data_IF_734238337888
#
_entry.id   IF_734238337888
#
_cell.length_a   1.000
_cell.length_b   1.000
_cell.length_c   1.000
_cell.angle_alpha   90.00
_cell.angle_beta   90.00
_cell.angle_gamma   90.00
#
_symmetry.space_group_name_H-M   'P 1'
#
loop_
_entity.id
_entity.type
_entity.pdbx_description
1 polymer ?
#
# COMPACT_ATOMS: atom_id res chain seq x y z
N UNK A 1 -17.28 6.61 -19.28
CA UNK A 1 -16.03 6.21 -18.80
C UNK A 1 -16.08 5.83 -17.41
N UNK A 2 -14.91 4.51 -17.17
CA UNK A 2 -14.43 3.99 -16.35
C UNK A 2 -14.14 5.18 -14.91
N UNK A 3 -14.40 4.73 -13.39
CA UNK A 3 -14.71 5.28 -12.37
C UNK A 3 -13.19 5.63 -12.63
N UNK A 4 -12.36 4.96 -12.46
CA UNK A 4 -10.41 5.20 -12.17
C UNK A 4 -10.54 6.12 -13.46
N UNK A 5 -10.49 5.94 -14.87
CA UNK A 5 -10.33 7.08 -15.95
C UNK A 5 -10.44 8.60 -15.23
N UNK A 6 -11.79 8.71 -14.81
CA UNK A 6 -12.23 10.15 -13.73
C UNK A 6 -11.00 10.65 -13.41
N UNK A 7 -11.06 9.09 -12.06
CA UNK A 7 -9.94 10.21 -10.94
C UNK A 7 -8.69 10.39 -11.58
N UNK A 8 -8.18 9.36 -12.34
CA UNK A 8 -6.66 9.67 -13.02
C UNK A 8 -6.87 11.67 -13.93
N UNK A 9 -7.54 11.41 -14.38
CA UNK A 9 -7.77 13.14 -15.11
C UNK A 9 -8.14 14.28 -14.63
N UNK A 10 -8.59 13.94 -13.51
CA UNK A 10 -9.02 14.75 -12.18
C UNK A 10 -7.41 15.23 -11.66
N UNK A 11 -6.96 13.79 -11.21
CA UNK A 11 -5.81 14.16 -10.59
C UNK A 11 -4.58 14.79 -11.43
N UNK A 12 -4.60 14.48 -12.22
CA UNK A 12 -4.06 15.14 -13.91
C UNK A 12 -4.15 16.46 -13.57
N UNK A 13 -5.30 17.16 -13.83
CA UNK A 13 -4.95 18.46 -13.85
C UNK A 13 -5.61 19.37 -12.69
N UNK A 14 -5.58 18.48 -11.50
CA UNK A 14 -5.19 18.97 -10.27
C UNK A 14 -3.54 18.94 -10.11
N UNK A 15 -2.85 17.87 -10.32
CA UNK A 15 -1.57 18.10 -9.85
C UNK A 15 -0.58 17.61 -10.73
N UNK A 16 -1.29 17.79 -11.94
CA UNK A 16 -0.11 17.23 -13.29
C UNK A 16 0.70 18.08 -13.52
N UNK A 17 0.53 19.94 -13.05
CA UNK A 17 1.38 20.96 -13.45
C UNK A 17 2.13 21.24 -12.38
N UNK A 18 1.44 20.77 -10.85
CA UNK A 18 2.33 20.97 -10.34
C UNK A 18 3.85 20.09 -9.48
N UNK A 19 3.29 19.05 -10.44
CA UNK A 19 4.61 17.42 -10.57
C UNK A 19 5.38 17.94 -11.21
N UNK A 20 4.95 18.58 -12.60
CA UNK A 20 5.45 18.68 -13.98
C UNK A 20 5.54 17.36 -14.45
N UNK A 21 4.17 16.55 -14.63
CA UNK A 21 4.22 15.45 -15.36
C UNK A 21 4.69 14.45 -16.17
N UNK A 22 4.96 15.63 -17.21
CA UNK A 22 5.83 15.27 -18.62
C UNK A 22 7.33 15.13 -18.10
N UNK A 23 7.51 15.12 -16.98
CA UNK A 23 8.90 14.46 -16.16
C UNK A 23 8.59 12.92 -16.22
N UNK A 24 7.65 12.70 -15.98
CA UNK A 24 7.78 11.70 -15.60
C UNK A 24 7.00 10.38 -16.66
N UNK A 25 6.89 11.11 -18.37
CA UNK A 25 6.62 10.39 -19.11
C UNK A 25 5.12 9.52 -19.22
N UNK A 26 4.37 9.41 -18.22
CA UNK A 26 3.23 8.60 -17.81
C UNK A 26 1.95 9.34 -17.27
N UNK A 27 1.01 9.12 -17.39
CA UNK A 27 0.02 9.04 -17.48
C UNK A 27 -0.85 8.10 -16.71
N UNK A 28 -0.38 6.77 -17.52
CA UNK A 28 -1.50 5.84 -16.37
C UNK A 28 0.03 5.95 -14.87
N UNK A 29 -0.63 5.70 -13.81
CA UNK A 29 -0.05 5.41 -12.67
C UNK A 29 0.13 6.72 -11.65
N UNK A 30 -0.62 8.06 -12.47
CA UNK A 30 -0.97 9.26 -11.78
C UNK A 30 -1.73 9.11 -10.23
N UNK A 31 -2.68 8.67 -10.30
CA UNK A 31 -3.32 7.68 -9.16
C UNK A 31 -2.79 7.02 -8.05
N UNK A 32 -2.12 6.23 -8.32
CA UNK A 32 -1.36 5.29 -7.81
C UNK A 32 0.06 6.09 -7.10
N UNK A 33 0.64 7.16 -7.85
CA UNK A 33 1.74 8.05 -7.58
C UNK A 33 1.39 9.17 -6.08
N UNK A 34 -0.17 10.01 -6.76
CA UNK A 34 -0.64 10.82 -6.04
C UNK A 34 -1.23 10.00 -4.30
N UNK A 35 -1.76 8.64 -4.60
CA UNK A 35 -2.05 7.73 -3.43
C UNK A 35 -0.75 7.71 -2.55
N UNK A 36 0.50 7.19 -3.12
CA UNK A 36 1.58 7.30 -2.36
C UNK A 36 1.61 8.35 -1.88
N UNK A 37 1.82 9.46 -2.55
CA UNK A 37 2.47 10.62 -1.92
C UNK A 37 1.44 11.14 -0.84
N UNK A 38 -0.17 10.96 -0.62
CA UNK A 38 -0.73 11.19 0.73
C UNK A 38 -0.11 10.39 1.81
N UNK A 39 -0.12 8.90 1.33
CA UNK A 39 0.35 8.35 2.18
C UNK A 39 1.78 9.09 3.20
N UNK A 40 2.76 9.15 2.42
CA UNK A 40 3.72 9.78 2.81
C UNK A 40 3.41 10.92 3.25
N UNK A 41 3.13 12.00 3.02
CA UNK A 41 2.16 13.18 3.51
C UNK A 41 1.85 13.03 5.00
N UNK A 42 0.74 11.74 4.97
CA UNK A 42 -0.17 11.71 6.23
C UNK A 42 1.15 11.20 7.50
N UNK A 43 2.23 9.91 6.96
CA UNK A 43 3.28 9.39 7.61
C UNK A 43 3.86 10.63 8.43
N UNK A 44 4.28 11.63 7.53
CA UNK A 44 5.78 12.50 8.20
C UNK A 44 4.96 13.93 8.84
N UNK A 45 3.46 13.88 8.69
CA UNK A 45 3.15 15.09 9.49
C UNK A 45 2.58 16.10 8.07
N UNK A 46 3.50 15.97 7.27
CA UNK A 46 3.29 17.27 6.38
C UNK A 46 2.24 17.36 5.65
N UNK A 47 1.60 18.34 5.33
CA UNK A 47 0.07 19.13 4.42
C UNK A 47 0.37 18.28 3.33
N UNK A 48 -0.27 17.89 2.58
CA UNK A 48 -0.42 17.10 1.42
C UNK A 48 -0.14 18.21 0.36
N UNK A 49 -0.35 19.30 0.40
CA UNK A 49 -0.88 20.50 -0.94
C UNK A 49 0.49 21.26 -0.60
N UNK A 50 1.59 21.51 0.32
CA UNK A 50 2.78 21.16 0.80
C UNK A 50 3.80 20.88 0.44
N UNK A 51 3.56 19.48 0.23
CA UNK A 51 4.56 18.28 -0.40
C UNK A 51 4.52 18.38 -1.84
N UNK A 52 3.64 18.33 -2.15
CA UNK A 52 2.71 18.81 -3.73
C UNK A 52 3.93 19.78 -4.28
N UNK A 53 3.79 21.02 -3.44
CA UNK A 53 4.39 22.90 -4.26
C UNK A 53 5.64 22.31 -3.82
N UNK A 54 5.92 22.42 -2.79
CA UNK A 54 7.63 21.94 -2.85
C UNK A 54 8.16 20.64 -3.80
N UNK A 55 7.59 19.97 -3.73
CA UNK A 55 8.07 18.85 -4.88
C UNK A 55 7.94 19.36 -6.65
N UNK A 56 7.07 20.64 -7.06
CA UNK A 56 6.60 21.01 -8.15
C UNK A 56 7.86 22.23 -8.19
N UNK A 57 8.80 22.35 -7.45
CA UNK A 57 9.21 23.49 -7.14
C UNK A 57 10.75 23.06 -7.70
N UNK A 58 11.05 21.60 -8.11
CA UNK A 58 11.99 20.99 -8.71
C UNK A 58 11.97 20.67 -10.20
N UNK A 59 12.89 20.96 -10.93
CA UNK A 59 12.96 20.92 -12.47
C UNK A 59 13.32 19.86 -13.31
N UNK A 60 13.71 18.74 -12.04
CA UNK A 60 14.29 17.65 -12.70
C UNK A 60 13.58 16.38 -12.13
N UNK A 61 13.50 15.66 -12.73
CA UNK A 61 12.69 14.30 -12.66
C UNK A 61 13.63 13.12 -11.05
N UNK A 62 14.81 13.55 -11.08
CA UNK A 62 15.85 12.94 -10.06
C UNK A 62 15.45 13.80 -8.99
N UNK A 63 15.59 14.94 -8.96
CA UNK A 63 15.00 15.45 -7.65
C UNK A 63 14.04 15.77 -6.67
N UNK A 64 13.01 15.59 -7.70
CA UNK A 64 11.62 14.71 -7.08
C UNK A 64 11.73 13.85 -6.81
N UNK A 65 12.57 12.70 -7.30
CA UNK A 65 12.72 11.23 -6.70
C UNK A 65 13.24 11.22 -5.56
N UNK A 66 15.04 12.06 -5.78
CA UNK A 66 15.70 12.39 -4.46
C UNK A 66 14.85 12.66 -2.91
N UNK A 67 14.16 13.69 -3.35
CA UNK A 67 13.27 14.23 -2.11
C UNK A 67 12.25 13.29 -1.59
N UNK A 68 11.77 12.58 -2.46
CA UNK A 68 10.37 11.58 -1.71
C UNK A 68 11.47 10.65 -1.28
N UNK A 69 12.30 10.55 -1.64
CA UNK A 69 13.15 9.02 -1.23
C UNK A 69 13.65 9.62 0.18
N UNK A 70 14.62 10.60 0.67
CA UNK A 70 15.06 11.35 1.51
C UNK A 70 13.66 11.53 2.55
N UNK A 71 12.27 12.11 1.97
CA UNK A 71 11.23 11.99 3.16
C UNK A 71 11.20 10.47 3.79
N UNK A 72 10.79 9.03 2.68
CA UNK A 72 10.43 8.22 3.18
C UNK A 72 11.74 7.67 3.97
N UNK A 73 13.09 7.96 3.52
CA UNK A 73 14.04 7.47 4.92
C UNK A 73 14.23 8.51 6.11
N UNK A 74 13.19 9.47 6.09
CA UNK A 74 13.18 10.25 7.71
C UNK A 74 12.33 9.51 8.17
N UNK A 75 11.77 8.54 7.64
CA UNK A 75 10.30 8.16 8.66
C UNK A 75 10.51 7.11 9.51
N UNK A 76 10.41 7.44 10.58
CA UNK A 76 10.56 6.24 11.34
C UNK A 76 10.45 5.26 11.04
N UNK A 77 10.88 3.82 11.22
CA UNK A 77 10.51 2.92 10.88
C UNK A 77 9.33 2.53 11.65
N UNK A 78 8.23 1.26 11.21
CA UNK A 78 6.98 1.12 12.07
C UNK A 78 7.48 0.51 12.67
N UNK A 79 7.79 0.62 13.82
CA UNK A 79 8.74 -0.76 14.95
C UNK A 79 7.46 -1.38 15.39
N UNK A 80 6.21 -1.13 15.06
CA UNK A 80 4.89 -2.12 15.83
C UNK A 80 4.41 -2.75 14.49
N UNK A 81 3.81 -3.84 14.71
CA UNK A 81 3.16 -4.91 14.09
C UNK A 81 1.92 -3.63 14.44
N UNK A 82 1.05 -3.84 13.40
CA UNK A 82 -0.57 -3.11 13.66
C UNK A 82 -1.25 -4.08 14.41
N UNK A 83 -2.13 -3.34 14.52
CA UNK A 83 -3.22 -3.55 15.77
C UNK A 83 -3.79 -5.41 15.32
N UNK A 84 -3.73 -6.36 16.64
CA UNK A 84 -3.86 -7.53 16.56
C UNK A 84 -5.41 -7.51 16.18
N UNK A 85 -6.32 -6.77 15.63
CA UNK A 85 -7.79 -6.61 15.48
C UNK A 85 -8.14 -5.25 15.19
N UNK A 86 -8.62 -5.26 13.59
CA UNK A 86 -8.79 -4.09 12.52
C UNK A 86 -10.34 -4.38 11.99
N UNK A 87 -11.08 -3.34 12.77
CA UNK A 87 -12.40 -3.77 13.15
C UNK A 87 -13.03 -5.45 13.08
N UNK A 88 -13.78 -5.85 12.03
CA UNK A 88 -14.08 -7.16 12.32
C UNK A 88 -12.82 -8.23 12.02
N UNK A 89 -12.14 -7.84 11.64
CA UNK A 89 -10.43 -8.54 10.87
C UNK A 89 -9.56 -9.12 12.74
N UNK A 90 -9.22 -9.91 13.01
CA UNK A 90 -8.84 -10.87 13.73
C UNK A 90 -7.41 -11.08 13.13
N UNK A 91 -6.21 -10.52 13.66
CA UNK A 91 -5.18 -11.23 13.18
C UNK A 91 -4.46 -12.89 13.72
N UNK A 92 -4.40 -13.53 12.89
CA UNK A 92 -3.73 -15.05 13.18
C UNK A 92 -2.16 -15.40 13.60
N UNK A 93 -1.88 -15.48 14.74
CA UNK A 93 -0.39 -15.33 15.33
C UNK A 93 0.14 -16.85 15.45
N UNK A 94 -1.17 -17.54 14.91
CA UNK A 94 -0.10 -19.07 15.15
C UNK A 94 -0.26 -19.68 14.00
N UNK A 95 0.35 -20.60 13.51
CA UNK A 95 1.01 -21.29 12.22
C UNK A 95 -0.16 -22.54 11.82
N UNK A 96 -0.45 -23.18 13.27
CA UNK A 96 -1.39 -23.95 13.12
C UNK A 96 -3.00 -23.55 12.97
N UNK A 97 -3.67 -22.59 13.31
CA UNK A 97 -4.59 -21.95 12.90
C UNK A 97 -4.97 -21.71 11.30
N UNK A 98 -3.68 -20.93 11.00
CA UNK A 98 -3.29 -20.56 9.55
C UNK A 98 -3.38 -22.12 8.53
N UNK A 99 -2.98 -22.71 9.13
CA UNK A 99 -3.62 -23.71 8.49
C UNK A 99 -4.49 -24.59 8.49
N UNK A 100 -5.20 -24.79 9.58
CA UNK A 100 -6.54 -25.61 10.05
C UNK A 100 -7.11 -24.45 8.86
N UNK A 101 -7.07 -23.35 8.71
CA UNK A 101 -8.02 -22.74 8.15
C UNK A 101 -7.58 -22.60 6.78
N UNK A 102 -6.47 -22.77 6.13
CA UNK A 102 -6.07 -23.43 4.63
C UNK A 102 -6.84 -24.20 4.39
N UNK A 103 -6.66 -25.55 5.39
CA UNK A 103 -7.37 -26.87 4.98
C UNK A 103 -8.84 -26.63 4.90
N UNK A 104 -9.70 -25.61 5.93
CA UNK A 104 -11.18 -25.92 5.95
C UNK A 104 -11.82 -25.02 4.81
N UNK A 105 -11.24 -23.95 4.48
CA UNK A 105 -11.30 -23.19 3.07
C UNK A 105 -10.71 -23.23 1.83
N UNK A 106 -9.77 -24.50 1.67
CA UNK A 106 -9.21 -24.44 0.45
C UNK A 106 -8.58 -23.86 -0.10
N UNK A 107 -7.75 -22.99 0.32
CA UNK A 107 -6.93 -21.82 -0.33
C UNK A 107 -5.54 -22.01 0.17
N UNK A 108 -5.03 -20.74 -0.38
CA UNK A 108 -2.98 -20.81 -0.30
C UNK A 108 -2.79 -20.83 0.63
N UNK A 109 -3.21 -19.96 1.44
CA UNK A 109 -2.53 -19.67 2.53
C UNK A 109 -1.62 -20.59 3.54
N UNK A 110 -1.23 -21.71 2.74
CA UNK A 110 -0.07 -22.47 3.40
C UNK A 110 1.40 -22.00 2.45
N UNK A 111 1.19 -21.55 1.78
CA UNK A 111 1.90 -20.72 0.83
C UNK A 111 2.89 -19.46 1.18
N UNK A 112 1.79 -18.72 2.41
CA UNK A 112 2.98 -17.68 3.06
C UNK A 112 3.07 -17.63 3.95
N UNK A 113 2.87 -18.96 4.76
CA UNK A 113 3.45 -19.52 6.21
C UNK A 113 5.37 -18.67 6.65
N UNK A 114 5.84 -19.10 5.40
CA UNK A 114 7.44 -18.60 5.42
C UNK A 114 7.36 -17.71 5.84
N UNK A 115 6.99 -16.57 5.03
CA UNK A 115 6.79 -15.02 4.59
C UNK A 115 6.21 -14.33 6.28
N UNK A 116 5.16 -15.36 6.69
CA UNK A 116 4.48 -14.97 8.43
C UNK A 116 5.70 -15.19 8.84
N UNK A 117 6.58 -16.31 9.03
CA UNK A 117 7.46 -16.70 10.27
C UNK A 117 8.26 -15.83 10.20
N UNK A 118 8.62 -14.93 9.54
CA UNK A 118 10.07 -14.03 9.02
C UNK A 118 9.13 -12.87 9.37
N UNK A 119 7.93 -12.98 9.86
CA UNK A 119 7.40 -11.15 10.70
C UNK A 119 7.12 -10.29 8.90
N UNK A 120 7.36 -10.61 8.10
CA UNK A 120 6.93 -10.07 6.83
C UNK A 120 5.27 -9.86 5.80
N UNK A 121 4.73 -10.91 6.54
CA UNK A 121 3.37 -10.75 6.24
C UNK A 121 2.23 -11.57 7.06
N UNK A 122 1.22 -10.36 7.12
CA UNK A 122 0.25 -10.81 8.40
C UNK A 122 -1.57 -11.43 8.01
N UNK A 123 -1.78 -12.41 8.48
CA UNK A 123 -2.74 -12.98 7.77
C UNK A 123 -4.02 -12.73 8.66
N UNK A 124 -5.38 -12.00 8.63
CA UNK A 124 -6.21 -11.46 9.38
C UNK A 124 -7.67 -11.71 8.38
N UNK A 125 -8.11 -12.61 9.86
CA UNK A 125 -9.37 -13.59 9.38
C UNK A 125 -11.10 -12.53 9.83
N UNK A 126 -11.51 -12.72 9.14
CA UNK A 126 -12.87 -11.89 9.36
C UNK A 126 -14.19 -13.24 8.98
N UNK A 127 -14.77 -13.44 9.94
CA UNK A 127 -15.82 -14.04 10.16
C UNK A 127 -17.31 -13.25 10.43
N UNK A 128 -17.26 -12.35 11.09
CA UNK A 128 -17.96 -11.00 10.81
C UNK A 128 -18.37 -10.41 10.22
N UNK A 129 -19.37 -9.49 9.93
CA UNK A 129 -19.69 -8.63 8.94
C UNK A 129 -20.13 -8.78 7.25
N UNK A 130 -20.86 -9.53 6.98
CA UNK A 130 -20.83 -9.91 5.82
C UNK A 130 -20.33 -11.26 5.41
N UNK A 131 -19.83 -11.34 4.24
CA UNK A 131 -18.93 -12.56 3.78
C UNK A 131 -17.75 -12.93 4.42
N UNK A 132 -17.11 -13.80 4.96
CA UNK A 132 -16.08 -14.50 5.56
C UNK A 132 -14.85 -14.14 4.85
N UNK A 133 -14.13 -13.30 5.27
CA UNK A 133 -12.73 -12.65 4.29
C UNK A 133 -11.78 -12.94 4.90
N UNK A 134 -10.23 -13.34 4.37
CA UNK A 134 -9.20 -12.81 4.75
C UNK A 134 -8.17 -11.85 4.39
N UNK A 135 -8.01 -11.39 5.01
CA UNK A 135 -6.79 -10.15 4.75
C UNK A 135 -5.65 -10.32 4.60
N UNK A 136 -4.59 -10.26 3.68
CA UNK A 136 -3.38 -10.48 3.41
C UNK A 136 -2.39 -9.01 3.47
N UNK A 137 -1.75 -8.84 4.50
CA UNK A 137 -0.90 -7.12 5.00
C UNK A 137 0.45 -7.57 4.58
N UNK A 138 1.02 -7.25 3.96
CA UNK A 138 2.41 -7.47 3.63
C UNK A 138 3.60 -6.04 4.19
N UNK A 139 4.61 -6.59 4.69
CA UNK A 139 5.59 -5.43 5.20
C UNK A 139 5.99 -4.67 3.86
N UNK A 140 6.09 -3.69 3.46
CA UNK A 140 6.11 -2.54 2.37
C UNK A 140 7.52 -1.92 3.15
N UNK A 141 9.17 -2.27 2.82
CA UNK A 141 10.38 -1.86 3.11
C UNK A 141 10.28 -0.07 3.09
N UNK A 142 10.51 0.38 3.92
CA UNK A 142 10.52 1.72 5.09
C UNK A 142 8.71 2.80 4.14
N UNK A 143 7.91 2.11 4.09
CA UNK A 143 6.44 2.73 3.95
C UNK A 143 5.74 2.16 5.00
N UNK A 144 6.18 0.82 5.43
CA UNK A 144 4.80 0.00 6.75
C UNK A 144 4.41 -0.69 6.20
N UNK A 145 3.25 -1.35 6.52
CA UNK A 145 2.54 -2.31 6.10
C UNK A 145 1.30 -1.90 5.13
N UNK A 146 1.47 -2.95 4.15
CA UNK A 146 -0.22 -2.76 3.30
C UNK A 146 -0.58 -3.70 2.95
N UNK A 147 -2.12 -3.38 2.80
CA UNK A 147 -3.35 -4.66 2.35
C UNK A 147 -2.50 -5.10 1.28
N UNK A 148 -2.23 -6.42 1.01
CA UNK A 148 -1.92 -6.74 -0.46
C UNK A 148 -3.27 -7.35 -0.95
N UNK A 149 -4.54 -8.02 -0.63
CA UNK A 149 -5.57 -8.68 -0.93
C UNK A 149 -6.31 -8.65 0.06
N UNK A 150 -7.81 -8.85 -0.36
CA UNK A 150 -8.91 -9.51 1.01
C UNK A 150 -9.61 -10.77 -0.19
N UNK A 151 -9.42 -12.18 0.29
CA UNK A 151 -10.18 -13.09 -0.41
C UNK A 151 -10.81 -13.88 0.44
N UNK A 152 -12.36 -13.99 -0.14
CA UNK A 152 -13.38 -15.01 0.59
C UNK A 152 -12.83 -16.41 0.89
N UNK A 153 -13.59 -17.68 0.87
CA UNK A 153 -13.14 -18.85 1.03
C UNK A 153 -12.95 -19.77 -0.43
N UNK A 154 -11.78 -20.34 -0.27
CA UNK A 154 -11.50 -20.89 -2.13
C UNK A 154 -11.11 -20.07 -2.43
N UNK A 155 -10.11 -18.68 -2.17
CA UNK A 155 -9.73 -17.76 -2.86
C UNK A 155 -10.80 -17.09 -3.84
N UNK A 156 -12.26 -17.12 -3.70
CA UNK A 156 -12.38 -16.39 -4.32
C UNK A 156 -12.73 -15.13 -4.00
N UNK A 157 -12.61 -14.09 -5.08
CA UNK A 157 -13.21 -12.94 -5.25
C UNK A 157 -14.28 -12.21 -4.30
N UNK A 158 -13.71 -11.09 -3.49
CA UNK A 158 -15.36 -10.80 -2.84
C UNK A 158 -15.58 -9.64 -4.40
N UNK A 159 -16.76 -9.24 -4.08
CA UNK A 159 -17.44 -8.03 -5.09
C UNK A 159 -17.40 -7.06 -4.73
N UNK A 160 -16.96 -6.17 -5.65
CA UNK A 160 -16.35 -5.15 -5.26
C UNK A 160 -17.15 -4.28 -4.28
N UNK A 161 -18.24 -4.14 -3.76
CA UNK A 161 -18.69 -3.12 -2.99
C UNK A 161 -17.73 -3.46 -1.32
N UNK A 162 -18.21 -5.00 -1.31
CA UNK A 162 -17.40 -5.70 -0.21
C UNK A 162 -16.24 -5.38 0.54
N UNK A 163 -15.37 -5.59 -0.82
CA UNK A 163 -13.70 -5.81 -1.16
C UNK A 163 -13.48 -3.87 -0.63
N UNK A 164 -14.18 -3.20 -1.12
CA UNK A 164 -13.82 -1.75 -0.71
C UNK A 164 -14.53 -1.61 0.64
N UNK A 165 -15.51 -2.07 1.26
CA UNK A 165 -15.82 -2.02 3.12
C UNK A 165 -14.81 -2.59 3.56
N UNK A 166 -14.29 -3.62 3.01
CA UNK A 166 -13.53 -3.93 3.90
C UNK A 166 -12.01 -3.82 3.94
N UNK A 167 -11.47 -3.22 3.07
CA UNK A 167 -10.45 -2.89 2.48
C UNK A 167 -10.17 -1.36 3.63
N UNK A 168 -11.50 -0.29 3.60
CA UNK A 168 -11.66 0.80 4.17
C UNK A 168 -11.26 0.70 5.90
N UNK A 169 -11.45 -0.52 6.46
CA UNK A 169 -10.85 -0.96 7.31
C UNK A 169 -9.41 -0.76 8.22
N UNK A 170 -8.74 -1.10 7.20
CA UNK A 170 -7.48 -1.53 7.35
C UNK A 170 -6.77 0.21 6.77
N UNK A 171 -7.35 0.66 5.52
CA UNK A 171 -6.95 2.44 5.55
C UNK A 171 -7.26 3.37 6.63
N UNK A 172 -8.73 2.81 7.04
CA UNK A 172 -8.56 3.63 8.59
C UNK A 172 -7.79 3.69 10.11
N UNK A 173 -6.99 2.38 9.36
CA UNK A 173 -6.09 1.89 10.87
C UNK A 173 -4.67 2.32 10.27
N UNK A 174 -4.30 2.87 9.17
CA UNK A 174 -3.22 3.67 8.82
C UNK A 174 -2.50 2.54 7.63
N UNK A 175 -3.32 1.11 7.26
CA UNK A 175 -2.95 0.31 6.56
C UNK A 175 -3.10 0.37 4.82
N UNK A 176 -2.59 1.11 4.26
CA UNK A 176 -3.13 1.27 2.40
C UNK A 176 -2.81 0.46 1.98
N UNK A 177 -3.94 0.36 0.90
CA UNK A 177 -3.54 -0.67 -0.38
C UNK A 177 -2.59 -0.94 -1.33
N UNK A 178 -1.91 -1.59 -0.79
CA UNK A 178 -0.25 -2.19 -1.55
C UNK A 178 -0.10 -1.29 -3.30
N UNK A 179 -1.61 -1.15 -3.64
CA UNK A 179 -1.98 -0.63 -4.94
C UNK A 179 -1.79 0.71 -5.13
N UNK A 180 -2.02 1.09 -3.98
CA UNK A 180 -1.98 2.53 -3.40
C UNK A 180 -0.31 3.15 -3.21
N UNK A 181 0.13 2.69 -3.21
CA UNK A 181 2.01 2.73 -2.57
C UNK A 181 2.68 2.71 -3.66
N UNK A 182 2.42 1.54 -4.40
CA UNK A 182 3.06 0.58 -5.37
C UNK A 182 3.77 1.58 -6.05
N UNK A 183 3.60 3.13 -6.58
CA UNK A 183 4.21 3.78 -7.84
C UNK A 183 5.65 4.43 -6.59
N UNK A 184 5.24 4.84 -5.54
CA UNK A 184 6.44 5.04 -4.43
C UNK A 184 7.04 4.19 -3.96
N UNK A 185 6.71 2.84 -3.52
CA UNK A 185 7.60 2.00 -3.45
C UNK A 185 8.48 1.38 -4.33
N UNK A 186 8.16 1.85 -5.75
CA UNK A 186 8.72 1.14 -7.36
C UNK A 186 10.15 1.89 -7.13
N UNK A 187 9.98 3.36 -7.09
CA UNK A 187 10.35 4.55 -7.17
C UNK A 187 11.55 4.59 -6.01
N UNK A 188 11.59 4.02 -4.60
CA UNK A 188 12.33 3.52 -3.73
C UNK A 188 13.16 2.59 -4.06
N UNK A 189 12.88 1.22 -4.95
CA UNK A 189 13.70 0.36 -5.00
C UNK A 189 14.78 0.40 -6.24
N UNK A 190 14.01 1.44 -6.98
CA UNK A 190 14.79 1.77 -8.43
C UNK A 190 16.15 2.61 -7.55
N UNK A 191 16.24 3.20 -6.97
CA UNK A 191 16.94 4.46 -6.40
C UNK A 191 17.97 3.34 -5.66
N UNK A 192 17.66 2.49 -4.91
CA UNK A 192 18.33 1.81 -4.09
C UNK A 192 19.48 0.73 -5.23
N UNK A 193 19.03 0.28 -6.21
CA UNK A 193 19.73 -0.54 -7.38
C UNK A 193 20.75 0.48 -8.14
N UNK A 194 20.37 1.87 -8.19
CA UNK A 194 21.31 2.49 -8.81
C UNK A 194 22.25 2.61 -8.01
N UNK A 195 22.18 3.10 -6.61
CA UNK A 195 23.11 3.26 -5.69
C UNK A 195 24.37 2.08 -5.27
N UNK A 196 23.47 0.63 -5.81
CA UNK A 196 24.70 -0.29 -5.26
C UNK A 196 25.29 -0.43 -6.26
N UNK A 197 25.32 -0.34 -7.44
CA UNK A 197 26.32 -0.36 -8.51
C UNK A 197 27.42 0.82 -8.99
N UNK A 198 27.16 1.73 -8.09
CA UNK A 198 28.47 2.73 -7.64
C UNK A 198 29.29 2.68 -6.55
N UNK A 199 28.97 1.75 -5.83
CA UNK A 199 30.26 1.38 -5.11
C UNK A 199 31.68 -0.35 -5.72
#
# INVERSE_FOLDING_TARGET
MPRQAVVEVVNFKKYGHALRFELFGQIEGMDGFVSGLRFLSARAGIAFDDLIGHLGSFDQPDQVVAKITDLAESLPLPDRLPDPRIGPFVRLDNIAEIRSLAKAWHNCLVNHLYEVNEGTKLIYLSIEDGLPAVALVVRVHRLGWALAQIKGPRNIDLDRIEASRKSDKFAAAGIPRLADVAAVKDLLWRRQFLRGVRG
#
